data_IF_007312510003
#
_entry.id   IF_007312510003
#
_cell.length_a   1.000
_cell.length_b   1.000
_cell.length_c   1.000
_cell.angle_alpha   90.00
_cell.angle_beta   90.00
_cell.angle_gamma   90.00
#
_symmetry.space_group_name_H-M   'P 1'
#
loop_
_entity.id
_entity.type
_entity.pdbx_description
1 polymer ?
#
# COMPACT_ATOMS: atom_id res chain seq x y z
N UNK A 1 8.42 -3.21 20.38
CA UNK A 1 7.49 -2.32 19.78
C UNK A 1 5.70 -3.16 20.15
N UNK A 2 4.79 -2.44 20.53
CA UNK A 2 3.57 -3.22 20.26
C UNK A 2 3.44 -2.28 19.05
N UNK A 3 2.85 -2.90 17.57
CA UNK A 3 2.25 -2.18 16.97
C UNK A 3 1.61 -2.12 16.91
N UNK A 4 0.33 -1.05 16.20
CA UNK A 4 -1.04 -0.64 15.95
C UNK A 4 -1.29 -1.64 14.62
N UNK A 5 -1.98 -2.55 14.76
CA UNK A 5 -2.26 -3.42 13.92
C UNK A 5 -3.71 -2.44 13.26
N UNK A 6 -4.53 -2.10 13.48
CA UNK A 6 -5.23 -1.07 13.22
C UNK A 6 -4.66 0.07 11.81
N UNK A 7 -3.97 0.27 12.51
CA UNK A 7 -3.18 1.67 11.84
C UNK A 7 -2.26 0.85 10.98
N UNK A 8 -1.30 -0.17 10.70
CA UNK A 8 -0.73 -0.75 9.94
C UNK A 8 -1.68 -1.17 8.53
N UNK A 9 -2.50 -1.90 9.02
CA UNK A 9 -3.69 -2.19 8.21
C UNK A 9 -4.15 -1.11 6.81
N UNK A 10 -4.61 0.15 7.69
CA UNK A 10 -5.49 1.15 6.97
C UNK A 10 -3.44 1.84 6.13
N UNK A 11 -2.32 1.77 6.68
CA UNK A 11 -1.47 2.18 6.06
C UNK A 11 -0.91 1.33 4.87
N UNK A 12 -1.26 -0.10 4.81
CA UNK A 12 -0.76 -1.19 3.82
C UNK A 12 -2.11 -1.08 2.70
N UNK A 13 -3.46 -0.64 3.39
CA UNK A 13 -4.78 -0.50 2.04
C UNK A 13 -3.96 -0.47 0.81
N UNK A 14 -3.52 1.15 0.68
CA UNK A 14 -3.39 1.94 -0.78
C UNK A 14 -2.75 0.81 -1.52
N UNK A 15 -2.03 0.37 -1.30
CA UNK A 15 -1.09 -1.00 -1.93
C UNK A 15 -1.42 -2.40 -2.21
N UNK A 16 -2.35 -2.27 -1.06
CA UNK A 16 -3.09 -3.96 -1.20
C UNK A 16 -4.45 -3.48 -2.13
N UNK A 17 -5.04 -2.90 -2.26
CA UNK A 17 -6.30 -2.25 -3.60
C UNK A 17 -5.89 -2.19 -4.42
N UNK A 18 -4.12 -1.43 -4.72
CA UNK A 18 -4.00 -1.38 -5.96
C UNK A 18 -3.37 -3.20 -6.64
N UNK A 19 -2.49 -3.61 -5.89
CA UNK A 19 -2.30 -4.94 -6.69
C UNK A 19 -3.64 -5.51 -6.61
N UNK A 20 -4.50 -6.17 -5.89
CA UNK A 20 -5.97 -6.78 -5.80
C UNK A 20 -6.55 -6.06 -7.52
N UNK A 21 -6.57 -5.02 -7.67
CA UNK A 21 -7.31 -3.98 -8.62
C UNK A 21 -6.24 -4.49 -9.81
N UNK A 22 -5.14 -4.61 -9.95
CA UNK A 22 -4.04 -4.62 -10.84
C UNK A 22 -3.80 -6.48 -11.92
N UNK A 23 -4.45 -6.81 -10.50
CA UNK A 23 -3.78 -8.85 -10.61
C UNK A 23 -4.92 -9.29 -10.69
N UNK A 24 -6.55 -9.03 -9.71
CA UNK A 24 -6.97 -9.84 -8.76
C UNK A 24 -6.79 -10.99 -8.30
N UNK A 25 -7.01 -12.04 -7.90
CA UNK A 25 -7.29 -13.12 -7.48
C UNK A 25 -5.43 -13.54 -7.72
N UNK A 26 -5.22 -13.30 -8.98
CA UNK A 26 -3.76 -13.97 -9.35
C UNK A 26 -2.74 -13.30 -8.80
N UNK A 27 -2.83 -12.09 -7.75
CA UNK A 27 -1.87 -11.14 -6.85
C UNK A 27 -1.48 -12.25 -5.54
N UNK A 28 -2.20 -13.46 -5.05
CA UNK A 28 -1.61 -14.25 -4.18
C UNK A 28 -0.80 -14.67 -4.86
N UNK A 29 -0.29 -15.70 -6.01
CA UNK A 29 0.24 -16.62 -6.32
C UNK A 29 1.44 -16.17 -7.57
N UNK A 30 0.98 -14.98 -8.22
CA UNK A 30 1.91 -13.77 -9.08
C UNK A 30 2.67 -13.64 -8.29
N UNK A 31 4.15 -13.14 -9.41
CA UNK A 31 5.52 -12.39 -8.82
C UNK A 31 4.96 -11.07 -9.73
N UNK A 32 6.02 -10.26 -8.79
CA UNK A 32 5.72 -9.05 -9.73
C UNK A 32 6.17 -8.98 -11.45
N UNK A 33 5.67 -8.17 -12.08
CA UNK A 33 6.21 -8.46 -13.56
C UNK A 33 7.09 -6.92 -13.52
N UNK A 34 8.13 -6.87 -14.73
CA UNK A 34 8.94 -6.13 -14.60
C UNK A 34 8.21 -4.62 -15.27
N UNK A 35 6.80 -4.15 -15.61
CA UNK A 35 5.82 -3.03 -15.52
C UNK A 35 5.43 -2.76 -14.45
N UNK A 36 5.11 -3.66 -13.26
CA UNK A 36 4.52 -3.39 -12.36
C UNK A 36 5.22 -1.84 -11.47
N UNK A 37 4.05 -0.79 -11.24
CA UNK A 37 4.23 0.11 -10.02
C UNK A 37 4.94 -0.81 -9.30
N UNK A 38 5.41 0.82 -8.82
CA UNK A 38 5.94 0.31 -6.83
C UNK A 38 4.98 0.19 -5.68
N UNK A 39 3.93 0.62 -6.34
CA UNK A 39 2.71 0.86 -5.20
C UNK A 39 1.81 -0.76 -5.47
N UNK A 40 1.80 -1.14 -6.74
CA UNK A 40 1.66 -2.87 -7.18
C UNK A 40 2.85 -3.39 -7.03
N UNK A 41 3.86 -3.52 -6.56
CA UNK A 41 4.52 -4.53 -6.49
C UNK A 41 4.79 -4.52 -4.88
N UNK A 42 4.79 -3.26 -4.22
CA UNK A 42 4.20 -3.36 -2.66
C UNK A 42 3.09 -4.27 -2.64
N UNK A 43 2.07 -3.97 -3.20
CA UNK A 43 0.80 -4.39 -2.17
C UNK A 43 1.03 -5.99 -2.60
N UNK A 44 1.73 -6.67 -3.66
CA UNK A 44 1.72 -8.07 -3.93
C UNK A 44 2.74 -8.75 -2.89
N UNK A 45 3.63 -7.59 -2.51
CA UNK A 45 5.00 -8.01 -1.55
C UNK A 45 4.00 -9.01 0.05
N UNK A 46 3.18 -7.52 0.16
CA UNK A 46 2.36 -7.43 1.58
C UNK A 46 1.50 -8.89 1.53
N UNK A 47 0.74 -9.21 0.62
CA UNK A 47 -0.10 -10.06 0.28
C UNK A 47 0.63 -11.50 -0.28
N UNK A 48 1.84 -11.88 -0.71
CA UNK A 48 2.90 -12.74 -0.60
C UNK A 48 2.51 -13.19 1.01
N UNK A 49 3.41 -12.32 1.90
CA UNK A 49 3.28 -12.51 3.30
C UNK A 49 2.96 -13.35 3.84
N UNK A 50 1.43 -12.17 3.96
CA UNK A 50 -0.06 -13.08 4.29
C UNK A 50 -0.18 -14.53 3.92
N UNK A 51 0.25 -14.74 2.33
CA UNK A 51 -0.53 -15.77 1.88
C UNK A 51 1.00 -17.12 2.33
N UNK A 52 1.60 -16.88 2.93
CA UNK A 52 2.66 -17.91 3.76
C UNK A 52 1.97 -18.61 4.40
N UNK A 53 0.99 -18.25 5.47
CA UNK A 53 0.45 -19.41 6.10
C UNK A 53 -0.58 -20.34 5.83
N UNK A 54 -0.48 -21.30 5.48
CA UNK A 54 -1.46 -22.33 4.93
C UNK A 54 -2.79 -22.58 5.42
N UNK A 55 -2.90 -22.48 6.58
CA UNK A 55 -4.25 -22.50 7.54
C UNK A 55 -5.00 -21.31 7.20
N UNK A 56 -4.42 -20.34 6.65
CA UNK A 56 -5.66 -18.60 6.50
C UNK A 56 -5.51 -18.71 4.91
N UNK A 57 -4.61 -19.42 3.96
CA UNK A 57 -4.99 -19.26 2.54
C UNK A 57 -6.92 -19.02 1.77
N UNK A 58 -7.51 -20.21 2.61
CA UNK A 58 -8.74 -20.07 1.93
C UNK A 58 -9.42 -18.93 2.61
N UNK A 59 -9.25 -18.22 3.60
CA UNK A 59 -10.19 -17.33 4.05
C UNK A 59 -9.95 -15.67 3.47
N UNK A 60 -8.09 -15.94 3.34
CA UNK A 60 -7.39 -14.75 2.61
C UNK A 60 -8.26 -14.73 0.83
N UNK A 61 -7.81 -15.78 0.54
CA UNK A 61 -8.36 -16.42 -1.23
C UNK A 61 -9.87 -15.82 -1.35
N UNK A 62 -10.47 -15.60 -0.30
CA UNK A 62 -11.93 -15.67 -0.86
C UNK A 62 -12.31 -13.57 -0.11
N UNK A 63 -11.38 -13.56 0.66
CA UNK A 63 -11.44 -12.13 0.86
C UNK A 63 -11.01 -10.89 -0.33
N UNK A 64 -9.74 -11.71 -0.90
CA UNK A 64 -9.15 -10.95 -1.98
C UNK A 64 -10.30 -11.06 -3.29
N UNK A 65 -10.88 -12.21 -3.59
CA UNK A 65 -11.83 -12.50 -4.20
C UNK A 65 -13.05 -11.68 -4.54
N UNK A 66 -13.36 -11.19 -3.33
CA UNK A 66 -14.40 -10.31 -2.92
C UNK A 66 -14.29 -8.82 -3.27
N UNK A 67 -13.08 -8.50 -3.27
CA UNK A 67 -12.39 -7.06 -3.71
C UNK A 67 -12.10 -7.13 -4.83
N UNK A 68 -11.77 -8.22 -5.70
CA UNK A 68 -11.08 -8.34 -6.72
C UNK A 68 -12.64 -8.58 -8.00
N UNK A 69 -13.47 -9.05 -7.75
CA UNK A 69 -15.00 -9.09 -8.47
C UNK A 69 -15.51 -7.65 -8.03
N UNK A 70 -15.78 -7.13 -6.81
CA UNK A 70 -16.25 -5.58 -6.68
C UNK A 70 -15.16 -4.70 -6.38
N UNK A 71 -14.06 -4.35 -6.56
CA UNK A 71 -13.68 -3.17 -6.19
C UNK A 71 -14.08 -2.04 -5.48
N UNK A 72 -15.40 -1.17 -5.77
CA UNK A 72 -15.78 -0.72 -5.27
C UNK A 72 -16.70 -1.23 -4.09
N UNK A 73 -17.40 -2.21 -3.54
CA UNK A 73 -17.84 -2.47 -2.57
C UNK A 73 -17.34 -2.30 -1.56
N UNK A 74 -17.86 -1.82 -0.62
CA UNK A 74 -17.26 -1.34 0.45
C UNK A 74 -16.85 -2.79 1.77
N UNK A 75 -18.25 -3.69 1.64
CA UNK A 75 -18.53 -4.37 2.50
C UNK A 75 -17.44 -5.72 2.00
N UNK A 76 -16.90 -5.61 0.79
CA UNK A 76 -16.15 -6.59 -0.07
C UNK A 76 -14.29 -6.47 0.85
N UNK A 77 -14.32 -5.22 0.96
CA UNK A 77 -12.88 -4.06 0.92
C UNK A 77 -12.83 -4.13 2.72
N UNK A 78 -14.17 -4.04 3.61
CA UNK A 78 -13.97 -4.32 5.00
C UNK A 78 -13.65 -5.46 5.00
N UNK A 79 -14.40 -6.64 4.57
CA UNK A 79 -13.83 -8.14 4.48
C UNK A 79 -12.78 -8.50 4.67
N UNK A 80 -11.85 -7.50 3.46
CA UNK A 80 -10.51 -8.49 3.16
C UNK A 80 -9.23 -7.03 4.10
N UNK A 81 -9.96 -6.25 4.94
CA UNK A 81 -9.40 -5.56 6.14
C UNK A 81 -9.51 -6.31 6.91
N UNK A 82 -10.79 -6.51 7.25
CA UNK A 82 -11.02 -7.67 8.62
C UNK A 82 -9.96 -8.82 9.18
N UNK A 83 -9.99 -9.13 7.23
CA UNK A 83 -9.10 -10.59 7.22
C UNK A 83 -7.55 -10.35 8.00
N UNK A 84 -7.01 -9.10 6.82
CA UNK A 84 -5.89 -8.81 6.99
C UNK A 84 -5.28 -8.65 9.22
N UNK A 85 -6.56 -7.74 9.74
CA UNK A 85 -6.04 -7.26 10.67
C UNK A 85 -6.63 -8.60 11.51
N UNK A 86 -6.97 -9.60 11.40
CA UNK A 86 -6.95 -10.79 11.99
C UNK A 86 -5.29 -11.38 11.79
N UNK A 87 -4.94 -11.92 10.87
CA UNK A 87 -3.67 -12.32 10.61
C UNK A 87 -2.51 -12.11 11.24
N UNK A 88 -2.77 -10.51 11.25
CA UNK A 88 -1.75 -9.47 11.88
C UNK A 88 -1.72 -9.77 13.28
N UNK A 89 -2.82 -10.05 14.35
CA UNK A 89 -2.73 -10.02 15.68
C UNK A 89 -2.38 -11.73 16.04
N UNK A 90 -2.72 -12.43 15.16
CA UNK A 90 -2.20 -13.90 15.34
C UNK A 90 -0.79 -13.98 14.85
N UNK A 91 -0.41 -13.47 14.61
CA UNK A 91 1.24 -13.43 14.24
C UNK A 91 1.91 -11.76 14.79
N UNK A 92 3.01 -11.91 15.28
CA UNK A 92 3.66 -10.82 16.02
C UNK A 92 4.13 -10.42 14.86
N UNK A 93 5.22 -11.81 14.25
CA UNK A 93 6.42 -11.59 13.62
C UNK A 93 6.11 -10.90 12.17
N UNK A 94 4.48 -11.39 11.64
CA UNK A 94 4.23 -10.96 10.38
C UNK A 94 3.86 -9.46 10.49
N UNK A 95 3.41 -8.69 11.68
CA UNK A 95 3.15 -7.60 12.42
C UNK A 95 4.26 -6.77 11.74
N UNK A 96 5.67 -7.31 12.50
CA UNK A 96 6.81 -6.67 12.34
C UNK A 96 7.50 -6.66 11.01
N UNK A 97 7.23 -7.64 10.30
CA UNK A 97 8.05 -7.53 8.78
C UNK A 97 7.02 -6.86 7.69
N UNK A 98 5.74 -6.99 8.09
CA UNK A 98 5.03 -5.87 7.69
C UNK A 98 5.06 -4.24 7.73
N UNK A 99 5.35 -4.27 9.05
CA UNK A 99 5.55 -2.70 10.03
C UNK A 99 6.98 -2.12 8.66
N UNK A 100 8.30 -3.29 8.65
CA UNK A 100 9.44 -2.91 8.43
C UNK A 100 9.37 -2.86 6.67
N UNK A 101 8.47 -3.32 6.20
CA UNK A 101 8.02 -3.39 4.42
C UNK A 101 7.40 -2.04 3.99
N UNK A 102 6.13 -1.60 4.70
CA UNK A 102 5.60 -0.43 4.53
C UNK A 102 6.17 0.51 4.89
N UNK A 103 6.10 1.87 3.95
CA UNK A 103 6.29 3.67 4.28
C UNK A 103 6.10 3.65 5.54
N UNK A 104 7.38 4.44 6.27
CA UNK A 104 6.80 4.87 7.09
C UNK A 104 5.46 5.40 7.19
N UNK A 105 4.72 5.42 8.06
CA UNK A 105 3.39 6.53 8.97
C UNK A 105 3.45 7.70 8.80
N UNK A 106 2.48 8.06 7.38
CA UNK A 106 2.59 9.23 7.47
C UNK A 106 2.14 10.14 9.04
N UNK A 107 2.80 10.89 9.79
CA UNK A 107 2.28 10.93 10.75
C UNK A 107 1.31 12.53 10.81
N UNK A 108 0.13 12.47 11.18
CA UNK A 108 -0.66 14.10 11.23
C UNK A 108 0.72 14.83 11.90
N UNK A 109 0.98 16.84 11.55
CA UNK A 109 1.54 17.29 12.23
C UNK A 109 3.09 17.55 11.62
N UNK A 110 3.63 15.94 10.45
CA UNK A 110 4.67 16.78 9.90
C UNK A 110 4.91 17.99 9.19
N UNK A 111 5.70 18.62 9.55
CA UNK A 111 5.73 20.09 9.09
C UNK A 111 7.34 20.19 8.40
N UNK A 112 7.08 20.04 7.25
CA UNK A 112 8.09 20.83 6.39
C UNK A 112 8.17 22.10 5.59
N UNK A 113 9.29 22.60 5.84
CA UNK A 113 9.44 24.52 5.38
C UNK A 113 10.22 23.94 4.01
N UNK A 114 10.24 24.86 3.25
CA UNK A 114 10.61 25.42 1.75
C UNK A 114 10.98 26.63 1.83
N UNK A 115 12.07 27.08 1.60
CA UNK A 115 12.39 28.38 1.45
C UNK A 115 12.90 28.88 0.28
N UNK A 116 13.04 30.08 0.01
CA UNK A 116 14.09 30.28 -1.37
C UNK A 116 13.00 30.40 -2.63
N UNK A 117 13.63 30.95 -4.20
CA UNK A 117 13.06 30.90 -5.44
C UNK A 117 12.70 29.56 -5.60
N UNK A 118 12.32 29.22 -6.25
CA UNK A 118 12.09 27.53 -7.03
C UNK A 118 12.21 26.58 -5.55
N UNK A 119 11.34 26.87 -4.58
CA UNK A 119 11.31 25.82 -3.09
C UNK A 119 10.27 24.76 -2.97
N UNK A 120 10.08 23.79 -3.48
CA UNK A 120 8.81 22.90 -3.37
C UNK A 120 9.57 22.24 -2.31
N UNK A 121 7.90 21.50 -1.18
CA UNK A 121 7.67 20.91 -0.61
C UNK A 121 6.98 19.86 -1.02
N UNK A 122 7.44 18.21 -1.35
CA UNK A 122 6.48 17.40 -1.46
C UNK A 122 6.54 15.61 -0.43
N UNK A 123 5.58 16.06 0.28
CA UNK A 123 5.24 14.50 0.63
C UNK A 123 5.48 13.23 -0.04
N UNK A 124 4.64 13.30 -1.01
CA UNK A 124 4.40 12.44 -2.07
C UNK A 124 4.29 13.32 -3.59
N UNK A 125 4.64 12.79 -4.25
CA UNK A 125 4.49 12.88 -5.55
C UNK A 125 4.32 12.07 -6.76
N UNK A 126 3.77 11.61 -7.91
CA UNK A 126 3.48 10.72 -8.68
C UNK A 126 3.80 11.56 -10.26
N UNK A 127 4.31 12.80 -10.53
CA UNK A 127 4.44 13.58 -11.38
C UNK A 127 5.02 14.26 -11.73
N UNK A 128 5.45 15.55 -12.34
CA UNK A 128 6.13 16.40 -12.89
C UNK A 128 5.58 17.28 -11.49
N UNK A 129 6.73 18.19 -10.68
CA UNK A 129 7.09 19.51 -10.44
C UNK A 129 7.76 20.31 -11.17
N UNK A 130 7.23 21.08 -11.72
CA UNK A 130 8.28 22.08 -12.79
C UNK A 130 7.72 23.65 -11.73
N UNK A 131 8.94 24.01 -11.32
CA UNK A 131 9.25 25.54 -10.44
C UNK A 131 9.09 26.35 -11.23
N UNK A 132 9.38 26.43 -12.44
CA UNK A 132 8.90 27.70 -13.64
C UNK A 132 10.78 28.94 -12.99
N UNK A 133 11.88 29.14 -13.66
CA UNK A 133 12.89 29.59 -13.32
C UNK A 133 12.72 31.14 -14.58
N UNK A 134 13.50 31.50 -14.46
CA UNK A 134 13.65 33.06 -15.38
C UNK A 134 13.87 32.47 -16.60
N UNK A 135 12.55 32.48 -17.67
CA UNK A 135 12.32 32.36 -18.87
C UNK A 135 12.43 33.80 -19.81
N UNK A 136 13.82 34.43 -19.87
CA UNK A 136 13.41 35.28 -20.62
C UNK A 136 13.91 34.63 -22.33
N UNK A 137 12.40 34.88 -23.03
CA UNK A 137 12.30 34.22 -24.33
C UNK A 137 12.77 35.33 -25.22
N UNK A 138 13.66 35.91 -25.56
CA UNK A 138 14.50 36.95 -26.39
C UNK A 138 14.23 36.31 -27.99
N UNK A 139 13.36 37.20 -28.64
CA UNK A 139 12.84 37.04 -29.97
C UNK A 139 13.47 37.55 -31.21
#
# INVERSE_FOLDING_TARGET
MTFDVAQLVEQGWPFVGAAVGAYGTAVLTRTADEGATATVSLGQRVLQRLWRREESRPYLQRAVQGVADDPEDTEAQAGLRAEIRRLLREDDELARDLAELLPAPVRPNESYVASGQGAVTARVNHGVISTGGDVTVER
#
